data_IF_625905384421
#
_entry.id   IF_625905384421
#
_cell.length_a   1.000
_cell.length_b   1.000
_cell.length_c   1.000
_cell.angle_alpha   90.00
_cell.angle_beta   90.00
_cell.angle_gamma   90.00
#
_symmetry.space_group_name_H-M   'P 1'
#
loop_
_entity.id
_entity.type
_entity.pdbx_description
1 polymer ?
#
# COMPACT_ATOMS: atom_id res chain seq x y z
N UNK A 1 28.04 -5.48 -21.44
CA UNK A 1 28.23 -5.47 -19.92
C UNK A 1 27.67 -4.29 -18.87
N UNK A 2 26.86 -3.84 -18.91
CA UNK A 2 26.90 -2.27 -18.19
C UNK A 2 26.29 -2.98 -16.91
N UNK A 3 27.67 -2.94 -15.77
CA UNK A 3 27.46 -2.69 -14.51
C UNK A 3 26.00 -2.60 -13.71
N UNK A 4 25.36 -4.02 -12.81
CA UNK A 4 23.97 -4.03 -12.46
C UNK A 4 24.71 -2.80 -11.32
N UNK A 5 24.53 -1.35 -11.57
CA UNK A 5 24.02 -0.13 -10.77
C UNK A 5 23.41 -0.56 -9.19
N UNK A 6 24.40 -0.98 -8.98
CA UNK A 6 24.25 -0.86 -7.03
C UNK A 6 23.11 -0.37 -6.64
N UNK A 7 21.83 -0.89 -7.00
CA UNK A 7 20.71 -0.11 -6.78
C UNK A 7 20.23 -0.47 -5.37
N UNK A 8 20.70 0.42 -4.40
CA UNK A 8 20.83 0.71 -2.90
C UNK A 8 19.45 0.32 -3.18
N UNK A 9 18.89 -0.72 -1.65
CA UNK A 9 17.74 -1.24 -1.66
C UNK A 9 16.99 0.16 -0.99
N UNK A 10 15.60 0.93 -1.59
CA UNK A 10 15.24 1.93 -1.05
C UNK A 10 14.52 1.85 0.13
N UNK A 11 14.96 1.06 0.91
CA UNK A 11 14.08 0.86 2.46
C UNK A 11 15.81 1.08 3.22
N UNK A 12 15.85 2.31 3.11
CA UNK A 12 16.89 2.95 4.44
C UNK A 12 17.07 2.50 5.81
N UNK A 13 15.69 2.16 5.81
CA UNK A 13 15.41 1.38 7.49
C UNK A 13 14.71 0.29 7.80
N UNK A 14 16.11 -0.77 7.59
CA UNK A 14 15.60 -1.99 8.02
C UNK A 14 15.09 -2.06 9.47
N UNK A 15 13.71 -1.10 9.90
CA UNK A 15 13.14 -1.76 11.30
C UNK A 15 12.55 -3.13 11.38
N UNK A 16 12.83 -3.02 12.99
CA UNK A 16 12.56 -4.25 12.99
C UNK A 16 11.08 -4.24 12.77
N UNK A 17 10.45 -5.82 13.24
CA UNK A 17 8.60 -6.01 12.72
C UNK A 17 8.04 -5.32 14.00
N UNK A 18 8.62 -5.14 15.33
CA UNK A 18 8.24 -5.02 16.33
C UNK A 18 7.42 -3.66 16.52
N UNK A 19 8.63 -2.43 15.96
CA UNK A 19 7.88 -1.33 15.59
C UNK A 19 6.40 -0.95 15.19
N UNK A 20 6.13 -1.86 14.31
CA UNK A 20 4.77 -1.72 13.81
C UNK A 20 3.68 -2.25 14.72
N UNK A 21 4.14 -3.04 15.52
CA UNK A 21 3.47 -3.25 16.57
C UNK A 21 2.94 -2.19 17.47
N UNK A 22 3.72 -1.17 17.81
CA UNK A 22 3.90 -0.20 18.89
C UNK A 22 2.57 0.97 18.20
N UNK A 23 2.35 0.54 17.13
CA UNK A 23 1.18 1.57 16.24
C UNK A 23 0.15 1.19 16.46
N UNK A 24 -0.56 2.42 17.01
CA UNK A 24 -1.76 2.03 17.41
C UNK A 24 -3.45 1.25 16.97
N UNK A 25 -3.04 1.55 15.43
CA UNK A 25 -3.90 1.01 14.42
C UNK A 25 -3.62 -0.43 13.91
N UNK A 26 -2.57 -1.25 14.26
CA UNK A 26 -2.28 -2.31 14.26
C UNK A 26 -2.86 -3.67 15.22
N UNK A 27 -3.82 -4.17 14.13
CA UNK A 27 -4.84 -4.98 14.48
C UNK A 27 -4.53 -6.59 14.29
N UNK A 28 -3.41 -6.35 15.07
CA UNK A 28 -3.18 -8.33 14.67
C UNK A 28 -3.93 -9.09 15.54
N UNK A 29 -4.37 -10.34 15.65
CA UNK A 29 -4.46 -11.46 15.69
C UNK A 29 -3.22 -11.89 16.75
N UNK A 30 -4.08 -12.78 17.81
CA UNK A 30 -3.08 -13.21 19.02
C UNK A 30 -1.82 -14.24 18.21
N UNK A 31 -2.50 -15.14 17.48
CA UNK A 31 -1.68 -15.65 16.68
C UNK A 31 -0.76 -15.50 15.62
N UNK A 32 -0.79 -14.46 15.57
CA UNK A 32 -0.68 -13.77 14.39
C UNK A 32 1.07 -12.89 15.10
N UNK A 33 0.30 -12.33 16.18
CA UNK A 33 1.46 -11.61 17.36
C UNK A 33 2.52 -12.61 17.93
N UNK A 34 2.29 -13.98 17.49
CA UNK A 34 2.97 -15.06 18.39
C UNK A 34 4.03 -15.85 17.38
N UNK A 35 3.92 -15.35 15.91
CA UNK A 35 4.93 -15.71 14.91
C UNK A 35 6.09 -14.34 15.14
N UNK A 36 5.69 -13.18 15.44
CA UNK A 36 6.85 -12.40 15.65
C UNK A 36 7.97 -12.77 16.64
N UNK A 37 9.29 -12.64 15.77
CA UNK A 37 10.52 -13.18 16.98
C UNK A 37 11.25 -11.53 16.85
N UNK A 38 11.50 -11.75 18.03
CA UNK A 38 12.81 -10.23 18.16
C UNK A 38 14.03 -9.82 17.16
N UNK A 39 14.35 -8.73 16.43
CA UNK A 39 14.83 -8.46 15.55
C UNK A 39 14.35 -8.99 14.18
N UNK A 40 13.19 -9.88 14.25
CA UNK A 40 12.54 -10.25 12.31
C UNK A 40 12.67 -9.22 11.79
N UNK A 41 12.69 -9.17 10.93
CA UNK A 41 13.02 -7.77 9.70
C UNK A 41 11.35 -7.80 8.85
N UNK A 42 11.00 -6.41 8.76
CA UNK A 42 9.65 -6.93 8.28
C UNK A 42 9.04 -7.78 7.04
N UNK A 43 10.01 -8.04 6.00
CA UNK A 43 9.95 -8.84 5.16
C UNK A 43 10.07 -10.28 5.13
N UNK A 44 10.57 -10.84 6.67
CA UNK A 44 10.50 -11.73 7.07
C UNK A 44 9.31 -12.55 8.08
N UNK A 45 9.46 -11.41 8.57
CA UNK A 45 7.41 -11.60 9.17
C UNK A 45 6.19 -11.60 8.45
N UNK A 46 6.44 -10.64 7.48
CA UNK A 46 5.25 -10.80 6.30
C UNK A 46 5.37 -12.08 5.78
N UNK A 47 6.76 -13.08 5.32
CA UNK A 47 6.52 -13.90 4.78
C UNK A 47 6.06 -15.12 5.76
N UNK A 48 5.90 -14.86 7.02
CA UNK A 48 5.68 -15.43 8.09
C UNK A 48 4.13 -15.72 8.34
N UNK A 49 3.57 -14.36 8.18
CA UNK A 49 1.86 -14.01 8.19
C UNK A 49 1.94 -14.66 6.85
N UNK A 50 1.93 -15.05 5.39
CA UNK A 50 1.60 -15.59 4.56
C UNK A 50 1.60 -17.12 4.18
N UNK A 51 2.97 -17.79 4.90
CA UNK A 51 3.05 -18.78 4.81
C UNK A 51 2.17 -19.71 5.97
N UNK A 52 1.39 -18.76 7.31
CA UNK A 52 0.90 -19.02 8.15
C UNK A 52 -1.05 -18.76 7.71
N UNK A 53 -0.95 -18.49 6.36
CA UNK A 53 -2.00 -17.67 5.39
C UNK A 53 -2.67 -16.83 6.07
N UNK A 54 -2.30 -15.94 7.38
CA UNK A 54 -2.88 -15.05 7.92
C UNK A 54 -2.81 -13.74 6.99
N UNK A 55 -3.54 -13.72 6.53
CA UNK A 55 -3.55 -12.94 4.91
C UNK A 55 -4.17 -11.30 5.32
N UNK A 56 -5.31 -11.26 6.34
CA UNK A 56 -5.39 -10.29 6.34
C UNK A 56 -4.74 -9.05 7.84
N UNK A 57 -4.14 -10.24 8.44
CA UNK A 57 -3.20 -9.74 9.20
C UNK A 57 -1.66 -9.08 8.35
N UNK A 58 -1.56 -9.84 7.25
CA UNK A 58 -0.43 -9.24 6.50
C UNK A 58 -1.24 -7.96 5.72
N UNK A 59 -1.97 -7.98 5.54
CA UNK A 59 -2.46 -6.65 4.37
C UNK A 59 -2.23 -5.75 5.91
N UNK A 60 -2.86 -5.63 7.04
CA UNK A 60 -2.89 -4.97 8.01
C UNK A 60 -1.29 -4.16 8.70
N UNK A 61 -0.76 -5.49 8.65
CA UNK A 61 1.27 -5.38 8.89
C UNK A 61 1.65 -4.50 7.94
N UNK A 62 1.55 -4.95 6.33
CA UNK A 62 2.26 -4.33 5.28
C UNK A 62 1.76 -2.84 5.07
N UNK A 63 0.33 -2.35 5.33
CA UNK A 63 0.05 -0.97 5.32
C UNK A 63 0.37 -0.26 6.23
N UNK A 64 0.73 -0.68 7.47
CA UNK A 64 1.58 0.31 8.60
C UNK A 64 3.24 0.07 8.55
N UNK A 65 3.64 -0.79 7.89
CA UNK A 65 4.91 -1.33 7.54
C UNK A 65 5.82 -0.43 6.68
N UNK A 66 5.00 -0.04 5.11
CA UNK A 66 5.63 0.48 4.59
C UNK A 66 5.64 1.89 4.43
N UNK A 67 7.03 2.79 4.31
CA UNK A 67 7.48 3.94 3.70
C UNK A 67 6.18 4.13 2.99
N UNK A 68 5.88 6.05 2.99
CA UNK A 68 4.58 6.25 2.61
C UNK A 68 4.84 6.26 0.40
N UNK A 69 5.95 6.23 -0.14
CA UNK A 69 6.36 6.45 -1.61
C UNK A 69 5.64 4.51 -1.61
N UNK A 70 6.82 3.64 -1.15
CA UNK A 70 6.48 2.41 -1.10
C UNK A 70 5.01 1.85 -1.55
N UNK A 71 4.34 2.25 0.15
CA UNK A 71 2.96 2.10 -0.02
C UNK A 71 1.78 2.63 -0.96
N UNK A 72 2.68 4.04 -1.40
CA UNK A 72 1.96 4.79 -3.25
C UNK A 72 1.84 3.99 -4.03
N UNK A 73 3.48 3.10 -4.42
CA UNK A 73 3.70 2.56 -5.23
C UNK A 73 2.81 1.25 -5.45
N UNK A 74 2.63 0.67 -4.46
CA UNK A 74 2.49 -0.58 -4.65
C UNK A 74 0.58 -1.03 -4.39
N UNK A 75 -0.15 0.53 -4.32
CA UNK A 75 -1.18 1.03 -4.36
C UNK A 75 -1.56 1.60 -5.86
N UNK A 76 -0.32 2.24 -6.73
CA UNK A 76 -0.65 1.50 -8.04
C UNK A 76 -0.38 0.67 -8.85
N UNK A 77 0.27 0.03 -8.11
CA UNK A 77 0.10 -1.90 -8.79
C UNK A 77 -0.99 -2.16 -8.27
N UNK A 78 -1.75 -2.41 -7.38
CA UNK A 78 -2.80 -2.89 -7.34
C UNK A 78 -4.26 -2.44 -8.35
N UNK A 79 -4.06 -1.30 -8.37
CA UNK A 79 -5.10 -0.18 -8.91
C UNK A 79 -4.78 -0.64 -10.11
N UNK A 80 -3.05 -0.65 -10.98
CA UNK A 80 -3.22 -1.29 -12.46
C UNK A 80 -3.49 -2.63 -12.92
N UNK A 81 -3.70 -3.00 -11.94
CA UNK A 81 -3.90 -4.99 -11.71
C UNK A 81 -5.58 -5.00 -11.94
N UNK A 82 -6.37 -4.45 -10.96
CA UNK A 82 -7.93 -4.86 -10.60
C UNK A 82 -8.63 -4.47 -11.52
N UNK A 83 -8.03 -2.63 -11.67
CA UNK A 83 -8.98 -1.59 -12.32
C UNK A 83 -8.98 -1.74 -13.82
N UNK A 84 -10.14 -1.97 -15.02
CA UNK A 84 -10.07 -2.47 -16.12
C UNK A 84 -9.87 -0.93 -16.62
N UNK A 85 -9.48 -0.78 -18.21
CA UNK A 85 -9.21 0.23 -18.65
C UNK A 85 -9.86 0.97 -19.11
N UNK A 86 -11.26 1.05 -18.73
CA UNK A 86 -12.53 1.75 -19.46
C UNK A 86 -13.51 2.55 -18.34
N UNK A 87 -12.88 1.84 -17.07
CA UNK A 87 -13.41 2.15 -15.70
C UNK A 87 -12.92 3.42 -15.54
N UNK A 88 -11.83 3.87 -15.31
CA UNK A 88 -11.62 5.01 -15.05
C UNK A 88 -12.12 6.46 -15.67
N UNK A 89 -12.85 7.66 -15.01
CA UNK A 89 -12.67 8.26 -15.88
C UNK A 89 -11.55 9.66 -16.01
N UNK A 90 -11.96 10.85 -16.76
CA UNK A 90 -10.98 11.30 -17.10
C UNK A 90 -9.76 12.21 -15.53
N UNK A 91 -10.43 12.72 -14.33
CA UNK A 91 -10.11 13.02 -13.33
C UNK A 91 -9.42 12.11 -12.44
N UNK A 92 -10.03 10.08 -12.68
CA UNK A 92 -9.19 9.27 -12.01
C UNK A 92 -7.86 8.92 -13.18
N UNK A 93 -7.70 9.37 -14.17
CA UNK A 93 -6.25 9.35 -15.26
C UNK A 93 -5.62 10.02 -15.11
N UNK A 94 -6.00 11.38 -14.65
CA UNK A 94 -5.04 12.41 -14.26
C UNK A 94 -4.27 12.25 -12.97
N UNK A 95 -5.17 11.98 -11.89
CA UNK A 95 -4.58 11.65 -10.45
C UNK A 95 -3.90 10.86 -10.38
N UNK A 96 -4.42 9.23 -11.21
CA UNK A 96 -3.22 7.96 -11.04
C UNK A 96 -2.15 8.41 -12.05
N UNK A 97 -1.91 8.84 -13.30
CA UNK A 97 -0.64 9.34 -13.81
C UNK A 97 0.21 10.66 -12.81
N UNK A 98 -0.66 11.52 -12.82
CA UNK A 98 0.11 12.57 -11.42
C UNK A 98 1.09 11.67 -10.24
N UNK A 99 0.20 11.09 -9.36
CA UNK A 99 0.76 9.88 -8.44
C UNK A 99 1.37 9.01 -8.85
N UNK A 100 1.80 8.62 -10.07
CA UNK A 100 2.36 7.58 -10.83
C UNK A 100 3.90 8.48 -10.88
N UNK A 101 4.30 9.49 -11.91
CA UNK A 101 5.28 10.59 -11.76
C UNK A 101 5.81 10.82 -10.61
N UNK A 102 4.91 11.04 -9.27
CA UNK A 102 5.73 10.92 -7.99
C UNK A 102 6.17 10.06 -7.38
N UNK A 103 5.62 8.83 -7.59
CA UNK A 103 6.66 7.84 -7.30
C UNK A 103 7.83 7.69 -7.52
N UNK A 104 8.01 7.58 -9.01
CA UNK A 104 9.08 7.80 -9.65
C UNK A 104 9.87 9.13 -9.23
N UNK A 105 9.56 10.38 -9.29
CA UNK A 105 10.56 11.17 -8.80
C UNK A 105 9.62 11.97 -7.45
N UNK A 106 9.75 11.74 -6.69
CA UNK A 106 9.10 11.96 -5.18
C UNK A 106 9.29 14.12 -5.27
N UNK A 107 9.27 14.44 -5.71
CA UNK A 107 9.43 16.08 -5.99
C UNK A 107 8.38 16.63 -4.94
N UNK A 108 8.51 17.82 -4.00
CA UNK A 108 7.42 18.04 -3.75
C UNK A 108 6.47 19.24 -4.81
N UNK A 109 7.39 19.81 -5.61
CA UNK A 109 6.45 20.30 -6.93
C UNK A 109 5.87 18.66 -7.86
N UNK A 110 5.82 17.89 -7.27
CA UNK A 110 4.77 16.48 -7.83
C UNK A 110 3.75 16.61 -6.65
N UNK A 111 4.09 16.46 -5.92
CA UNK A 111 3.50 16.10 -4.28
C UNK A 111 2.20 17.43 -4.11
N UNK A 112 2.83 18.02 -4.59
CA UNK A 112 1.62 19.71 -4.31
C UNK A 112 1.08 19.82 -5.79
N UNK A 113 1.09 19.34 -6.88
CA UNK A 113 0.62 18.93 -7.88
C UNK A 113 -0.54 18.04 -7.87
N UNK A 114 -0.37 16.47 -7.15
CA UNK A 114 -1.28 15.98 -6.80
C UNK A 114 -2.30 16.50 -5.54
N UNK A 115 -1.80 17.23 -4.81
CA UNK A 115 -2.76 17.66 -3.46
C UNK A 115 -3.77 18.89 -4.49
N UNK A 116 -3.40 19.69 -5.34
CA UNK A 116 -4.25 20.60 -6.03
C UNK A 116 -5.12 19.93 -7.05
N UNK A 117 -4.66 19.16 -7.55
CA UNK A 117 -5.75 17.67 -8.62
C UNK A 117 -6.93 17.20 -7.60
N UNK A 118 -6.61 16.85 -6.19
CA UNK A 118 -6.94 16.48 -5.12
C UNK A 118 -8.13 16.61 -3.86
N UNK A 119 -7.85 17.69 -4.18
CA UNK A 119 -8.16 19.37 -3.12
C UNK A 119 -9.57 19.00 -2.87
N UNK A 120 -9.91 19.60 -4.04
CA UNK A 120 -11.83 19.30 -4.01
C UNK A 120 -11.99 18.08 -5.36
N UNK A 121 -12.74 17.03 -4.47
CA UNK A 121 -13.23 16.18 -5.50
C UNK A 121 -14.81 15.33 -4.85
N UNK A 122 -15.96 14.79 -5.75
CA UNK A 122 -16.79 15.11 -5.17
C UNK A 122 -17.14 13.37 -5.21
N UNK A 123 -16.33 12.49 -5.89
CA UNK A 123 -16.01 10.79 -5.88
C UNK A 123 -15.16 10.26 -5.36
N UNK A 124 -15.48 9.41 -4.48
CA UNK A 124 -14.06 9.01 -3.59
C UNK A 124 -14.21 7.33 -4.78
N UNK A 125 -12.94 7.50 -5.54
CA UNK A 125 -12.47 6.13 -6.69
C UNK A 125 -11.17 6.00 -5.79
N UNK A 126 -10.94 4.83 -6.21
CA UNK A 126 -9.68 4.19 -6.03
C UNK A 126 -8.34 4.86 -6.21
N UNK A 127 -8.30 5.87 -7.34
CA UNK A 127 -7.16 6.74 -7.56
C UNK A 127 -7.44 7.89 -7.35
N UNK A 128 -8.14 8.69 -6.46
CA UNK A 128 -8.54 9.80 -5.85
C UNK A 128 -8.19 9.22 -4.76
N UNK A 129 -8.45 8.17 -4.04
CA UNK A 129 -8.09 7.99 -2.78
C UNK A 129 -6.53 8.30 -2.69
N UNK A 130 -5.76 6.98 -3.49
CA UNK A 130 -4.49 7.33 -3.70
C UNK A 130 -3.85 8.09 -3.74
N UNK A 131 -4.11 9.20 -4.70
CA UNK A 131 -3.62 10.70 -5.04
C UNK A 131 -4.13 11.44 -3.64
N UNK A 132 -5.01 10.85 -2.78
CA UNK A 132 -4.60 11.92 -1.75
C UNK A 132 -4.37 11.69 -0.54
N UNK A 133 -4.01 10.21 -0.33
CA UNK A 133 -2.62 9.75 0.04
C UNK A 133 -1.27 10.23 -0.03
N UNK A 134 -1.29 10.27 -1.19
CA UNK A 134 -0.15 11.14 -1.92
C UNK A 134 0.38 12.41 -1.61
N UNK A 135 -0.68 13.21 -1.93
CA UNK A 135 -0.92 15.00 -1.58
C UNK A 135 -0.89 15.37 -0.22
N UNK A 136 -1.16 14.70 0.78
CA UNK A 136 -1.83 14.98 2.09
C UNK A 136 -0.95 13.70 2.51
N UNK A 137 0.21 13.72 2.82
CA UNK A 137 1.12 12.67 3.47
C UNK A 137 0.59 13.05 5.03
N UNK A 138 0.65 14.10 5.59
CA UNK A 138 -0.05 14.37 7.01
C UNK A 138 -1.08 14.55 7.50
N UNK A 139 -2.10 13.82 6.40
CA UNK A 139 -3.32 13.76 6.77
C UNK A 139 -3.90 12.88 7.92
N UNK A 140 -4.00 13.27 9.14
CA UNK A 140 -4.54 12.64 10.39
C UNK A 140 -5.87 11.97 9.91
N UNK A 141 -5.17 10.74 9.66
CA UNK A 141 -6.14 9.44 9.34
C UNK A 141 -7.44 9.43 10.06
N UNK A 142 -8.60 9.79 9.46
CA UNK A 142 -9.95 9.40 10.63
C UNK A 142 -9.60 8.08 11.13
N UNK A 143 -10.34 8.14 12.59
CA UNK A 143 -10.07 6.77 13.79
C UNK A 143 -10.42 5.90 12.92
N UNK A 144 -9.72 4.76 13.19
CA UNK A 144 -9.73 3.64 12.57
C UNK A 144 -10.82 3.48 12.64
N UNK A 145 -12.44 2.84 11.70
CA UNK A 145 -13.28 2.43 11.53
C UNK A 145 -12.87 1.16 12.34
N UNK A 146 -13.40 0.84 13.41
CA UNK A 146 -13.60 -0.28 15.04
C UNK A 146 -14.53 -0.96 14.10
N UNK A 147 -15.67 -0.99 13.09
CA UNK A 147 -16.26 -1.77 12.25
C UNK A 147 -15.72 -2.21 10.74
N UNK A 148 -14.35 -2.00 9.96
CA UNK A 148 -13.78 -2.53 9.10
C UNK A 148 -13.72 -4.23 9.70
N UNK A 149 -15.06 -4.85 9.37
CA UNK A 149 -14.95 -6.35 9.47
C UNK A 149 -13.72 -6.92 9.00
N UNK A 150 -13.05 -7.82 9.65
CA UNK A 150 -12.52 -8.87 9.44
C UNK A 150 -13.19 -10.34 8.63
N UNK A 151 -13.96 -9.49 7.59
CA UNK A 151 -14.32 -10.64 6.61
C UNK A 151 -13.37 -11.01 5.12
N UNK A 152 -12.37 -11.20 5.14
CA UNK A 152 -11.69 -11.01 3.59
C UNK A 152 -11.84 -12.62 3.13
N UNK A 153 -12.88 -12.29 2.43
CA UNK A 153 -13.38 -14.05 1.90
C UNK A 153 -12.31 -14.01 0.52
N UNK A 154 -12.16 -15.28 0.85
CA UNK A 154 -10.30 -15.81 -0.18
C UNK A 154 -10.80 -15.87 -1.58
N UNK A 155 -12.21 -15.79 -2.03
CA UNK A 155 -12.74 -15.73 -3.26
C UNK A 155 -11.85 -14.78 -4.09
N UNK A 156 -11.91 -13.67 -3.38
CA UNK A 156 -10.38 -12.18 -4.59
C UNK A 156 -9.45 -12.62 -4.59
N UNK A 157 -9.03 -13.43 -4.70
CA UNK A 157 -7.75 -13.92 -4.30
C UNK A 157 -7.62 -14.61 -5.64
N UNK A 158 -8.53 -15.86 -5.52
CA UNK A 158 -8.61 -16.42 -6.40
C UNK A 158 -9.03 -15.95 -8.00
N UNK A 159 -9.64 -14.93 -8.41
CA UNK A 159 -9.96 -13.90 -9.72
C UNK A 159 -8.86 -13.68 -9.75
N UNK A 160 -8.14 -12.83 -9.01
CA UNK A 160 -6.72 -12.46 -9.31
C UNK A 160 -5.34 -13.15 -9.76
N UNK A 161 -6.03 -14.72 -9.30
CA UNK A 161 -4.88 -15.68 -9.82
C UNK A 161 -4.91 -16.70 -10.82
N UNK A 162 -5.97 -16.80 -11.25
CA UNK A 162 -6.42 -16.67 -12.62
C UNK A 162 -6.14 -16.03 -14.30
N UNK A 163 -5.39 -15.95 -14.31
CA UNK A 163 -4.59 -15.50 -15.61
C UNK A 163 -5.53 -16.34 -16.80
N UNK A 164 -6.49 -16.01 -17.74
CA UNK A 164 -6.88 -16.94 -18.69
C UNK A 164 -5.57 -17.13 -19.95
N UNK A 165 -5.51 -18.57 -19.60
CA UNK A 165 -4.82 -19.12 -20.31
C UNK A 165 -4.98 -18.73 -21.80
N UNK A 166 -3.71 -18.29 -22.23
CA UNK A 166 -3.25 -17.51 -23.53
C UNK A 166 -2.68 -19.00 -24.43
#
# INVERSE_FOLDING_TARGET
MADEEELEPAIDDLRTADHVLEREFTKLCDAARELLRPEMSYGAYLKALLHAEFLEDGLDFVGHALPLRHAVWWGCCCIGKVMPPDEPGEKDRQVFGATFRWVVEPTEEHRAAIQRLTRVVTKLTAPILLGRATGFAELKLPEPLAALKRDFRKEGVIAAGSAPAA
#
